data_IF_525547091932
#
_entry.id   IF_525547091932
#
_cell.length_a   1.000
_cell.length_b   1.000
_cell.length_c   1.000
_cell.angle_alpha   90.00
_cell.angle_beta   90.00
_cell.angle_gamma   90.00
#
_symmetry.space_group_name_H-M   'P 1'
#
loop_
_entity.id
_entity.type
_entity.pdbx_description
1 polymer ?
#
# COMPACT_ATOMS: atom_id res chain seq x y z
N UNK A 1 -7.27 5.46 -15.21
CA UNK A 1 -7.46 4.96 -13.72
C UNK A 1 -6.66 4.98 -12.55
N UNK A 2 -7.38 5.60 -11.26
CA UNK A 2 -6.15 5.48 -10.35
C UNK A 2 -5.86 4.30 -9.29
N UNK A 3 -4.58 4.20 -9.43
CA UNK A 3 -4.08 2.88 -8.40
C UNK A 3 -3.19 3.54 -7.64
N UNK A 4 -3.32 2.22 -6.03
CA UNK A 4 -2.73 2.66 -4.78
C UNK A 4 -2.29 1.14 -4.82
N UNK A 5 -0.95 1.44 -4.07
CA UNK A 5 -0.56 0.34 -2.52
C UNK A 5 -0.62 0.79 -1.26
N UNK A 6 -0.08 0.01 -0.43
CA UNK A 6 -0.53 0.43 1.19
C UNK A 6 0.67 -0.78 1.34
N UNK A 7 1.13 -0.08 3.00
CA UNK A 7 2.08 -1.14 3.54
C UNK A 7 2.00 -1.50 4.86
N UNK A 8 2.15 -2.20 5.97
CA UNK A 8 2.45 -1.72 7.04
C UNK A 8 3.78 -2.36 7.45
N UNK A 9 4.60 -1.45 8.14
CA UNK A 9 5.24 -2.06 8.72
C UNK A 9 5.32 -2.91 9.83
N UNK A 10 6.18 -3.16 10.42
CA UNK A 10 6.75 -4.07 11.84
C UNK A 10 6.51 -3.59 12.49
N UNK A 11 6.73 -1.97 12.73
CA UNK A 11 6.25 -1.42 14.06
C UNK A 11 4.71 -1.47 13.87
N UNK A 12 3.72 -1.64 13.41
CA UNK A 12 2.67 -1.94 13.01
C UNK A 12 2.03 -0.11 12.31
N UNK A 13 3.05 0.91 11.58
CA UNK A 13 2.74 1.66 10.82
C UNK A 13 1.94 1.76 9.99
N UNK A 14 1.14 2.20 9.05
CA UNK A 14 0.39 2.18 8.03
C UNK A 14 0.85 3.22 6.54
N UNK A 15 1.19 2.90 6.07
CA UNK A 15 1.70 3.76 4.83
C UNK A 15 0.44 3.57 3.57
N UNK A 16 0.25 4.13 2.64
CA UNK A 16 -0.22 4.57 1.63
C UNK A 16 0.49 5.26 0.08
N UNK A 17 0.51 4.86 -0.86
CA UNK A 17 1.14 5.56 -1.66
C UNK A 17 0.46 5.16 -2.81
N UNK A 18 0.54 5.98 -4.38
CA UNK A 18 -0.39 6.30 -5.46
C UNK A 18 0.40 5.02 -6.11
N UNK A 19 -0.11 3.92 -7.07
CA UNK A 19 1.06 3.60 -7.76
C UNK A 19 1.00 3.62 -8.82
N UNK A 20 2.25 4.51 -9.87
CA UNK A 20 2.26 5.04 -11.25
C UNK A 20 2.59 4.37 -12.34
N UNK A 21 2.63 2.96 -12.23
CA UNK A 21 2.62 1.54 -12.89
C UNK A 21 3.92 1.10 -12.95
N UNK A 22 4.69 1.75 -11.90
CA UNK A 22 6.03 0.65 -11.65
C UNK A 22 5.94 -0.03 -10.27
N UNK A 23 6.00 -1.45 -10.57
CA UNK A 23 6.63 -2.45 -9.75
C UNK A 23 7.45 -2.55 -8.63
N UNK A 24 8.26 -1.92 -9.33
CA UNK A 24 9.57 -2.32 -8.57
C UNK A 24 9.32 -1.23 -7.08
N UNK A 25 9.01 -0.52 -7.10
CA UNK A 25 8.30 0.26 -5.26
C UNK A 25 7.35 -0.80 -4.96
N UNK A 26 6.65 -1.56 -5.42
CA UNK A 26 5.91 -2.52 -4.78
C UNK A 26 6.66 -3.80 -4.33
N UNK A 27 7.54 -4.05 -5.25
CA UNK A 27 8.59 -5.33 -5.23
C UNK A 27 9.02 -5.03 -4.09
N UNK A 28 9.92 -3.65 -3.95
CA UNK A 28 11.09 -3.00 -2.47
C UNK A 28 10.22 -3.36 -1.29
N UNK A 29 8.92 -2.82 -1.32
CA UNK A 29 8.32 -2.83 -0.26
C UNK A 29 7.78 -4.05 -0.15
N UNK A 30 8.04 -5.33 -0.45
CA UNK A 30 7.45 -6.65 -0.38
C UNK A 30 8.84 -7.19 0.32
N UNK A 31 10.23 -6.91 -0.12
CA UNK A 31 11.27 -7.46 -0.19
C UNK A 31 11.97 -6.77 1.28
N UNK A 32 11.04 -5.60 1.81
CA UNK A 32 12.20 -4.96 2.88
C UNK A 32 11.88 -5.30 4.26
N UNK A 33 12.40 -5.25 4.94
CA UNK A 33 12.74 -6.45 6.40
C UNK A 33 12.08 -5.58 7.42
N UNK A 34 11.86 -3.94 6.73
CA UNK A 34 11.29 -2.79 7.75
C UNK A 34 9.21 -3.23 7.64
N UNK A 35 9.13 -4.04 6.63
CA UNK A 35 7.67 -3.77 6.39
C UNK A 35 7.15 -5.85 6.65
N UNK A 36 5.72 -5.51 7.33
CA UNK A 36 5.05 -6.87 7.69
C UNK A 36 4.33 -7.00 6.49
N UNK A 37 3.21 -6.48 5.64
CA UNK A 37 2.27 -6.74 4.77
C UNK A 37 2.13 -5.53 3.74
N UNK A 38 2.15 -6.26 2.93
CA UNK A 38 1.83 -4.93 1.81
C UNK A 38 1.17 -5.53 0.94
N UNK A 39 -0.52 -4.69 0.49
CA UNK A 39 -1.44 -5.22 -0.32
C UNK A 39 -1.54 -3.70 -1.61
N UNK A 40 -1.78 -4.42 -2.58
CA UNK A 40 -1.84 -3.84 -3.83
C UNK A 40 -0.95 -4.14 -4.79
N UNK A 41 -1.11 -3.47 -6.31
CA UNK A 41 -1.63 -2.57 -6.47
C UNK A 41 -3.25 -2.95 -6.45
N UNK A 42 -4.25 -1.44 -6.38
CA UNK A 42 -5.47 -1.87 -6.01
C UNK A 42 -6.19 -0.03 -6.82
N UNK A 43 -6.99 -0.78 -6.97
CA UNK A 43 -7.77 1.26 -7.27
C UNK A 43 -8.86 1.31 -6.47
N UNK A 44 -8.71 2.69 -6.44
CA UNK A 44 -9.67 3.65 -5.20
C UNK A 44 -9.01 5.16 -6.34
N UNK A 45 -10.73 6.18 -6.10
CA UNK A 45 -11.20 6.85 -6.69
C UNK A 45 -10.34 8.33 -6.11
N UNK A 46 -9.74 8.08 -4.57
CA UNK A 46 -9.27 9.46 -4.37
C UNK A 46 -8.62 8.52 -2.92
N UNK A 47 -7.90 9.41 -2.72
CA UNK A 47 -6.63 9.28 -1.53
C UNK A 47 -7.58 8.76 0.20
N UNK A 48 -8.84 9.32 0.06
CA UNK A 48 -9.91 9.03 1.21
C UNK A 48 -10.56 7.54 1.11
N UNK A 49 -10.65 6.97 -0.09
CA UNK A 49 -11.04 5.50 -0.33
C UNK A 49 -10.32 4.81 -0.35
N UNK A 50 -8.91 5.50 -0.71
CA UNK A 50 -7.67 4.19 -0.56
C UNK A 50 -7.44 4.16 0.51
N UNK A 51 -7.58 5.12 1.54
CA UNK A 51 -7.27 5.04 3.23
C UNK A 51 -7.85 4.09 4.00
N UNK A 52 -9.23 4.02 3.79
CA UNK A 52 -10.23 3.44 3.97
C UNK A 52 -10.06 1.79 3.40
N UNK A 53 -9.56 1.45 2.41
CA UNK A 53 -9.42 0.23 2.06
C UNK A 53 -7.91 0.06 2.65
N UNK A 54 -7.22 0.66 2.97
CA UNK A 54 -6.17 0.17 3.59
C UNK A 54 -6.24 -0.26 4.78
N UNK A 55 -6.86 0.85 5.79
CA UNK A 55 -7.00 0.19 6.75
C UNK A 55 -8.32 -1.15 7.28
N UNK A 56 -8.71 -1.24 6.49
CA UNK A 56 -9.49 -2.08 6.23
C UNK A 56 -8.79 -3.58 6.27
N UNK A 57 -7.34 -3.53 5.05
CA UNK A 57 -7.25 -4.92 4.79
C UNK A 57 -5.89 -5.14 5.45
N UNK A 58 -5.06 -4.33 5.53
CA UNK A 58 -4.50 -3.97 7.11
C UNK A 58 -4.13 -3.88 8.36
N UNK A 59 -5.55 -4.12 8.77
CA UNK A 59 -5.84 -4.14 10.30
C UNK A 59 -5.47 -5.45 10.94
#
# INVERSE_FOLDING_TARGET
MLEWYAYKHVNGTLHLKRYLGDYGDVEEAINSSFVDRVYGPFEAKNQHKARRIMKERLK
#
